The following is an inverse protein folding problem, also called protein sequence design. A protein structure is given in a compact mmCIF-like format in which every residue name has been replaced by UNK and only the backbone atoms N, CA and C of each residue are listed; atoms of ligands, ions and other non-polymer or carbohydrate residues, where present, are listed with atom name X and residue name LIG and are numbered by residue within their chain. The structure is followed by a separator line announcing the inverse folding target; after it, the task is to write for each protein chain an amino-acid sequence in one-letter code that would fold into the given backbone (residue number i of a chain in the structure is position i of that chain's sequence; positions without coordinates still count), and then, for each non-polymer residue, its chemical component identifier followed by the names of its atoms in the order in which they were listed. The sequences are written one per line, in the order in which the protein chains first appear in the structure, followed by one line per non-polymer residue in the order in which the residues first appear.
data_IF_925131858179
#
_entry.id   IF_925131858179
#
_cell.length_a   1.000
_cell.length_b   1.000
_cell.length_c   1.000
_cell.angle_alpha   90.00
_cell.angle_beta   90.00
_cell.angle_gamma   90.00
#
_symmetry.space_group_name_H-M   'P 1'
#
loop_
_entity.id
_entity.type
_entity.pdbx_description
1 polymer ?
#
# COMPACT_ATOMS: atom_id res chain seq x y z
N UNK A 1 -24.37 16.76 13.48
CA UNK A 1 -24.13 15.87 12.48
C UNK A 1 -22.93 15.33 13.62
N UNK A 2 -22.22 14.23 13.38
CA UNK A 2 -21.18 13.61 13.47
C UNK A 2 -20.37 14.26 12.02
N UNK A 3 -18.77 14.56 12.74
CA UNK A 3 -18.53 15.01 10.93
C UNK A 3 -17.68 13.22 10.89
N UNK A 4 -18.29 12.41 9.91
CA UNK A 4 -17.63 11.33 9.36
C UNK A 4 -15.97 11.46 9.14
N UNK A 5 -15.54 10.70 9.93
CA UNK A 5 -13.61 10.71 9.65
C UNK A 5 -13.32 10.38 8.11
N UNK A 6 -12.55 10.72 7.65
CA UNK A 6 -12.22 11.19 6.89
C UNK A 6 -11.94 9.58 6.22
N UNK A 7 -11.51 8.88 5.00
CA UNK A 7 -11.00 7.68 4.57
C UNK A 7 -10.02 7.64 3.60
N UNK A 8 -8.78 7.56 4.06
CA UNK A 8 -7.73 7.24 3.02
C UNK A 8 -7.22 5.71 2.45
N UNK A 9 -6.94 5.08 1.75
CA UNK A 9 -6.14 4.49 1.34
C UNK A 9 -4.75 4.21 1.18
N UNK A 10 -4.28 3.49 1.38
CA UNK A 10 -2.52 3.69 1.62
C UNK A 10 -2.31 2.77 0.11
N UNK A 11 -1.39 2.22 -0.30
CA UNK A 11 -0.86 1.32 -0.92
C UNK A 11 0.68 1.63 -1.37
N UNK A 12 1.30 0.57 -1.30
CA UNK A 12 2.98 0.63 -1.87
C UNK A 12 3.48 -0.22 -2.54
N UNK A 13 4.28 0.20 -3.23
CA UNK A 13 4.82 -0.40 -4.05
C UNK A 13 6.17 -1.21 -4.50
N UNK A 14 6.77 -1.72 -4.83
CA UNK A 14 7.80 -2.50 -5.17
C UNK A 14 8.25 -2.71 -6.38
N UNK A 15 9.95 -2.74 -6.35
CA UNK A 15 11.09 -3.16 -7.88
C UNK A 15 10.55 -4.71 -7.67
N UNK A 16 9.96 -5.29 -8.93
CA UNK A 16 10.01 -6.75 -9.01
C UNK A 16 11.02 -7.16 -9.49
N UNK A 17 12.27 -6.49 -9.48
CA UNK A 17 13.27 -7.71 -9.89
C UNK A 17 13.78 -8.31 -8.26
N UNK A 18 14.06 -9.25 -7.83
CA UNK A 18 14.30 -10.41 -7.51
C UNK A 18 16.36 -10.08 -7.13
N UNK A 19 16.58 -9.87 -8.27
CA UNK A 19 17.92 -9.95 -8.39
C UNK A 19 18.68 -8.26 -7.73
N UNK A 20 17.67 -7.53 -8.02
CA UNK A 20 18.31 -6.12 -7.08
C UNK A 20 18.69 -6.54 -5.27
N UNK A 21 20.01 -5.53 -5.12
CA UNK A 21 20.34 -5.77 -4.02
C UNK A 21 19.28 -5.56 -2.93
N UNK A 22 19.61 -6.48 -2.14
CA UNK A 22 18.71 -5.88 -0.62
C UNK A 22 17.38 -6.34 -0.64
N UNK A 23 17.44 -7.95 -1.42
CA UNK A 23 15.45 -7.79 -1.94
C UNK A 23 14.92 -8.15 0.02
N UNK A 24 15.19 -8.73 0.39
CA UNK A 24 14.74 -8.77 2.02
C UNK A 24 14.45 -7.46 2.70
N UNK A 25 15.32 -6.65 2.67
CA UNK A 25 15.63 -5.47 3.73
C UNK A 25 14.94 -4.67 3.11
N UNK A 26 14.82 -3.98 1.45
CA UNK A 26 14.04 -4.09 1.01
C UNK A 26 12.92 -3.52 1.16
N UNK A 27 11.65 -5.17 0.89
CA UNK A 27 10.25 -5.91 1.14
C UNK A 27 10.18 -5.44 3.08
N UNK A 28 10.68 -5.46 3.82
CA UNK A 28 10.84 -5.47 5.55
C UNK A 28 10.96 -4.04 5.51
N UNK A 29 11.49 -2.99 4.66
CA UNK A 29 11.65 -1.67 4.68
C UNK A 29 10.16 -1.28 4.39
N UNK A 30 9.81 -1.49 3.30
CA UNK A 30 8.11 -1.09 2.87
C UNK A 30 7.21 -1.30 3.72
N UNK A 31 6.76 -2.83 4.02
CA UNK A 31 6.11 -3.03 4.99
C UNK A 31 6.56 -1.95 6.13
N UNK A 32 7.45 -2.10 6.91
CA UNK A 32 7.67 -0.97 8.42
C UNK A 32 7.21 0.58 7.70
N UNK A 33 7.42 0.93 7.00
CA UNK A 33 7.38 2.01 6.71
C UNK A 33 5.70 2.53 5.96
N UNK A 34 4.94 1.58 5.53
CA UNK A 34 3.61 2.01 4.90
C UNK A 34 3.07 1.23 6.76
N UNK A 35 3.11 0.41 7.43
CA UNK A 35 2.46 0.01 8.83
C UNK A 35 3.08 1.06 9.63
N UNK A 36 3.54 1.84 9.71
CA UNK A 36 4.15 3.09 10.27
C UNK A 36 3.00 4.56 9.92
N UNK A 37 2.78 4.51 8.55
CA UNK A 37 1.98 5.55 7.85
C UNK A 37 0.67 4.76 8.66
N UNK A 38 -0.08 4.01 8.17
CA UNK A 38 -1.12 3.72 8.61
C UNK A 38 -1.28 4.14 10.04
N UNK A 39 -0.66 3.77 10.98
CA UNK A 39 -0.76 4.05 12.51
C UNK A 39 -0.89 5.31 12.73
N UNK A 40 -0.21 5.84 12.37
CA UNK A 40 -0.06 7.48 12.19
C UNK A 40 -1.26 7.92 11.88
N UNK A 41 -1.61 7.62 10.53
CA UNK A 41 -3.25 8.35 10.22
C UNK A 41 -4.32 7.99 11.00
N UNK A 42 -4.13 6.15 11.69
CA UNK A 42 -5.40 5.94 12.63
C UNK A 42 -5.01 6.11 14.23
N UNK A 43 -4.07 7.01 14.42
CA UNK A 43 -3.84 7.50 15.64
C UNK A 43 -4.07 9.09 15.76
N UNK A 44 -4.06 9.57 14.35
CA UNK A 44 -4.91 10.73 14.06
C UNK A 44 -6.42 11.00 13.98
N UNK A 45 -7.32 9.80 13.83
CA UNK A 45 -8.52 10.08 13.65
C UNK A 45 -9.22 9.63 12.10
N UNK A 46 -7.67 9.48 11.51
CA UNK A 46 -8.50 9.44 9.89
C UNK A 46 -8.51 7.81 9.76
N UNK A 47 -9.48 7.53 9.21
CA UNK A 47 -9.90 5.69 9.10
C UNK A 47 -8.98 5.43 7.76
N UNK A 48 -8.24 4.31 7.60
CA UNK A 48 -7.60 3.78 6.60
C UNK A 48 -7.79 2.35 6.47
N UNK A 49 -8.06 2.79 4.62
CA UNK A 49 -8.10 1.19 3.62
C UNK A 49 -6.94 0.61 3.37
N UNK A 50 -6.49 0.15 3.98
CA UNK A 50 -5.38 -1.08 3.89
C UNK A 50 -4.99 -2.16 3.17
N UNK A 51 -5.75 -2.32 1.98
CA UNK A 51 -5.57 -3.83 1.10
C UNK A 51 -4.61 -4.84 1.00
N UNK A 52 -3.22 -4.23 1.31
CA UNK A 52 -2.34 -4.71 1.34
C UNK A 52 -2.04 -5.77 3.10
N UNK A 53 -2.61 -5.05 3.69
CA UNK A 53 -2.80 -5.53 4.93
C UNK A 53 -3.24 -7.48 4.62
N UNK A 54 -4.63 -7.40 4.05
CA UNK A 54 -5.58 -8.48 3.63
C UNK A 54 -4.84 -9.33 2.04
N UNK A 55 -4.09 -9.13 1.37
CA UNK A 55 -3.52 -9.55 0.20
C UNK A 55 -2.09 -9.82 0.89
N UNK A 56 -1.39 -9.36 1.44
CA UNK A 56 -0.27 -10.47 1.68
C UNK A 56 -0.52 -11.50 2.83
N UNK A 57 0.69 -12.63 2.67
CA UNK A 57 0.17 -13.18 3.83
C UNK A 57 1.95 -13.18 4.78
N UNK A 58 1.59 -13.81 5.66
CA UNK A 58 3.19 -13.23 6.60
C UNK A 58 3.87 -14.60 6.07
N UNK A 59 5.07 -13.86 6.18
CA UNK A 59 6.16 -14.56 5.25
C UNK A 59 6.04 -14.49 4.07
N UNK A 60 4.93 -14.03 3.43
CA UNK A 60 5.35 -13.50 2.09
C UNK A 60 6.61 -12.84 1.20
N UNK A 61 6.93 -13.57 0.00
CA UNK A 61 8.19 -12.87 -0.16
C UNK A 61 8.32 -10.85 -0.54
N UNK A 62 6.96 -10.64 -1.11
CA UNK A 62 6.60 -9.30 -1.33
C UNK A 62 5.43 -8.54 -0.56
N UNK A 63 5.97 -7.79 -0.11
CA UNK A 63 4.85 -6.67 0.82
C UNK A 63 4.33 -5.60 -0.42
N UNK A 64 5.12 -5.10 -1.41
CA UNK A 64 4.31 -4.37 -2.46
C UNK A 64 4.01 -4.51 -3.02
N UNK A 65 3.30 -3.59 -4.01
CA UNK A 65 2.80 -4.10 -5.35
C UNK A 65 3.45 -3.65 -6.00
N UNK A 66 3.72 -4.92 -6.93
CA UNK A 66 4.68 -5.31 -8.34
C UNK A 66 3.96 -5.94 -9.54
N UNK A 67 3.29 -5.75 -9.92
CA UNK A 67 2.08 -6.31 -10.82
C UNK A 67 0.77 -5.89 -11.24
N UNK A 68 0.39 -5.30 -12.47
CA UNK A 68 -0.68 -5.01 -12.66
C UNK A 68 -2.16 -5.44 -12.19
N UNK A 69 -2.05 -7.08 -11.92
CA UNK A 69 -3.43 -7.90 -11.40
C UNK A 69 -3.14 -7.53 -9.86
N UNK A 70 -2.20 -7.11 -9.11
CA UNK A 70 -2.46 -6.63 -7.79
C UNK A 70 -2.84 -4.90 -7.57
N UNK A 71 -2.59 -4.80 -8.70
CA UNK A 71 -3.11 -3.08 -8.78
C UNK A 71 -4.44 -3.02 -8.88
N UNK A 72 -4.87 -3.69 -9.77
CA UNK A 72 -6.41 -3.56 -10.01
C UNK A 72 -7.28 -4.24 -9.07
N UNK A 73 -6.65 -5.50 -8.03
CA UNK A 73 -7.26 -6.23 -7.01
C UNK A 73 -7.36 -4.93 -5.83
N UNK A 74 -6.02 -4.02 -5.36
CA UNK A 74 -6.18 -3.14 -4.83
C UNK A 74 -7.31 -1.99 -4.71
N UNK A 75 -7.47 -1.54 -5.93
CA UNK A 75 -8.37 -0.50 -6.98
C UNK A 75 -9.14 -0.85 -6.45
N UNK A 76 -9.84 -1.95 -6.29
CA UNK A 76 -10.96 -2.67 -6.48
C UNK A 76 -11.80 -2.63 -4.90
N UNK A 77 -10.60 -3.05 -4.55
CA UNK A 77 -10.93 -3.17 -2.55
C UNK A 77 -11.36 -1.87 -2.21
N UNK A 78 -10.59 -0.76 -2.35
CA UNK A 78 -10.25 0.47 -2.18
C UNK A 78 -11.90 1.30 -2.14
N UNK A 79 -11.74 1.44 -3.64
CA UNK A 79 -13.25 1.85 -4.42
C UNK A 79 -14.85 1.22 -3.73
N UNK A 80 -14.82 0.15 -3.28
CA UNK A 80 -15.49 -0.45 -2.20
C UNK A 80 -15.99 0.04 -0.96
N UNK A 81 -14.55 0.51 -0.41
CA UNK A 81 -14.76 1.24 1.02
C UNK A 81 -14.95 2.52 0.82
N UNK A 82 -15.36 3.35 -0.25
CA UNK A 82 -15.38 4.63 -0.12
C UNK A 82 -14.49 5.43 -0.13
N UNK A 83 -13.09 5.11 -0.07
CA UNK A 83 -11.88 6.13 0.21
C UNK A 83 -12.08 7.39 -0.32
N UNK A 84 -11.73 8.68 -0.17
CA UNK A 84 -11.78 10.03 -0.68
C UNK A 84 -10.24 10.61 -0.68
N UNK A 85 -9.13 9.91 -0.52
CA UNK A 85 -7.74 10.36 -0.95
C UNK A 85 -7.25 8.93 -0.60
N UNK A 86 -6.30 8.75 -1.81
CA UNK A 86 -4.76 7.72 -2.22
C UNK A 86 -3.89 7.70 -1.57
N UNK A 87 -2.92 7.77 -0.71
CA UNK A 87 -1.15 7.61 -0.50
C UNK A 87 -0.91 6.50 -1.33
N UNK A 88 0.14 7.22 -2.24
CA UNK A 88 1.05 5.72 -3.08
C UNK A 88 2.43 5.99 -2.26
N UNK A 89 3.05 5.19 -1.77
CA UNK A 89 3.85 4.78 -1.38
C UNK A 89 5.01 4.25 -2.15
N UNK A 90 5.97 4.47 -3.19
CA UNK A 90 6.96 4.24 -3.65
C UNK A 90 8.55 4.69 -3.00
N UNK A 91 8.53 3.77 -1.88
CA UNK A 91 9.59 3.95 -1.02
C UNK A 91 11.04 3.48 -1.80
N UNK A 92 10.61 2.99 -2.82
CA UNK A 92 11.94 2.63 -3.88
C UNK A 92 11.84 2.60 -4.85
N UNK A 93 12.45 2.41 -6.17
CA UNK A 93 12.53 2.47 -7.60
C UNK A 93 11.13 1.21 -7.86
N UNK A 94 10.00 1.94 -8.89
CA UNK A 94 8.72 0.94 -8.70
C UNK A 94 8.97 1.69 -10.28
N UNK A 95 8.38 0.60 -11.27
CA UNK A 95 7.69 0.42 -12.81
C UNK A 95 6.74 1.75 -12.57
N UNK A 96 6.88 2.60 -13.61
CA UNK A 96 5.99 4.32 -13.05
C UNK A 96 4.20 3.57 -13.46
N UNK A 97 4.38 2.91 -14.39
CA UNK A 97 2.53 2.33 -14.46
C UNK A 97 2.19 1.70 -13.90
N UNK A 98 2.50 1.42 -12.78
CA UNK A 98 2.25 0.74 -11.31
C UNK A 98 1.18 1.05 -10.46
N UNK A 99 1.63 2.73 -10.12
CA UNK A 99 1.71 3.68 -9.30
C UNK A 99 0.59 4.51 -10.11
N UNK A 100 0.56 4.63 -11.54
CA UNK A 100 -0.29 5.67 -12.51
C UNK A 100 -1.17 5.42 -13.02
N UNK A 101 -1.85 3.95 -12.65
CA UNK A 101 -3.02 3.13 -12.49
C UNK A 101 -3.80 3.06 -11.41
N UNK A 102 -3.53 3.36 -10.34
CA UNK A 102 -4.14 3.29 -8.81
C UNK A 102 -4.56 4.26 -8.88
#
# INVERSE_FOLDING_TARGET
MPVDSPKVGILSFTDPRETAAFFSEREGYIQQRHRKLATYLEENGIEVADPLSEMRTAGGKYFGLRKMGEVEEAVRRLRSEGIEALIIGCWHWTEPMLPLYA
#
